data_IF_428887931721
#
_entry.id   IF_428887931721
#
_cell.length_a   1.000
_cell.length_b   1.000
_cell.length_c   1.000
_cell.angle_alpha   90.00
_cell.angle_beta   90.00
_cell.angle_gamma   90.00
#
_symmetry.space_group_name_H-M   'P 1'
#
loop_
_entity.id
_entity.type
_entity.pdbx_description
1 polymer ?
#
# COMPACT_ATOMS: atom_id res chain seq x y z
N UNK A 1 -3.53 -7.30 6.94
CA UNK A 1 -2.41 -6.28 6.84
C UNK A 1 -2.93 -5.68 5.67
N UNK A 2 -2.36 -4.20 5.55
CA UNK A 2 -2.27 -3.37 4.43
C UNK A 2 -1.29 -2.77 4.40
N UNK A 3 -0.67 -2.57 3.33
CA UNK A 3 0.77 -2.33 2.45
C UNK A 3 0.46 -1.29 1.30
N UNK A 4 1.47 -0.14 1.68
CA UNK A 4 1.22 0.87 0.98
C UNK A 4 1.96 0.82 -0.57
N UNK A 5 1.78 0.46 -2.10
CA UNK A 5 3.05 -0.35 -2.54
C UNK A 5 2.79 0.59 -4.22
N UNK A 6 3.36 0.07 -5.42
CA UNK A 6 3.22 0.37 -6.78
C UNK A 6 2.92 -1.09 -7.37
N UNK A 7 1.72 -0.69 -8.06
CA UNK A 7 1.69 -1.93 -9.38
C UNK A 7 1.92 -1.11 -10.38
N UNK A 8 2.73 -1.92 -11.75
CA UNK A 8 2.62 -1.31 -12.90
C UNK A 8 1.53 -1.95 -13.70
N UNK A 9 0.72 -0.83 -14.24
CA UNK A 9 -0.35 -1.05 -15.01
C UNK A 9 -0.01 -0.27 -15.97
N UNK A 10 0.15 -0.58 -17.50
CA UNK A 10 0.15 -0.14 -18.56
C UNK A 10 1.48 0.96 -18.86
N UNK A 11 2.31 0.13 -18.56
CA UNK A 11 3.71 0.32 -18.79
C UNK A 11 3.97 1.85 -17.19
N UNK A 12 3.37 1.90 -16.20
CA UNK A 12 3.24 2.66 -15.35
C UNK A 12 3.07 2.43 -14.08
N UNK A 13 4.12 2.93 -13.24
CA UNK A 13 3.82 2.33 -11.74
C UNK A 13 2.74 3.56 -11.04
N UNK A 14 1.23 2.79 -10.50
CA UNK A 14 0.75 3.83 -9.88
C UNK A 14 0.58 3.19 -8.69
N UNK A 15 0.23 4.33 -7.32
CA UNK A 15 -0.10 3.95 -5.97
C UNK A 15 -1.07 2.72 -5.84
N UNK A 16 -1.11 2.07 -4.98
CA UNK A 16 -1.75 0.90 -4.73
C UNK A 16 -1.47 0.61 -3.47
N UNK A 17 -3.04 -0.03 -2.51
CA UNK A 17 -2.83 -1.10 -1.20
C UNK A 17 -3.14 -2.32 -1.70
N UNK A 18 -2.61 -2.74 -0.91
CA UNK A 18 -2.37 -4.30 -0.92
C UNK A 18 -3.07 -4.70 0.25
N UNK A 19 -3.91 -5.89 0.34
CA UNK A 19 -4.26 -6.28 1.21
C UNK A 19 -3.66 -7.78 1.65
N UNK A 20 -3.09 -8.64 2.79
CA UNK A 20 -2.57 -9.90 2.72
C UNK A 20 -3.55 -10.12 3.96
N UNK A 21 -2.81 -11.43 4.58
CA UNK A 21 -2.79 -12.35 5.74
C UNK A 21 -1.92 -12.15 6.46
N UNK A 22 -1.97 -11.54 7.95
CA UNK A 22 -1.09 -11.24 8.90
C UNK A 22 0.27 -12.36 8.57
N UNK A 23 -0.24 -13.71 8.71
CA UNK A 23 0.23 -14.87 9.29
C UNK A 23 0.79 -16.00 7.90
N UNK A 24 1.09 -15.14 6.39
CA UNK A 24 0.50 -15.55 5.46
C UNK A 24 1.91 -14.51 4.35
N UNK A 25 2.32 -13.77 4.93
CA UNK A 25 3.45 -12.93 4.12
C UNK A 25 4.67 -13.47 2.87
N UNK A 26 5.31 -14.54 3.40
CA UNK A 26 6.10 -15.20 2.70
C UNK A 26 5.09 -16.46 1.74
N UNK A 27 4.03 -16.39 1.93
CA UNK A 27 3.79 -17.80 1.10
C UNK A 27 3.28 -17.63 -0.12
N UNK A 28 4.26 -18.79 -1.10
CA UNK A 28 4.06 -18.43 -2.32
C UNK A 28 2.81 -18.63 -3.37
N UNK A 29 1.69 -19.24 -2.89
CA UNK A 29 0.33 -19.22 -2.68
C UNK A 29 -0.72 -18.33 -2.54
N UNK A 30 0.11 -17.12 -1.80
CA UNK A 30 -1.06 -15.83 -1.22
C UNK A 30 -1.01 -15.46 -2.60
N UNK A 31 -2.69 -14.62 -2.51
CA UNK A 31 -3.32 -13.90 -3.43
C UNK A 31 -3.64 -12.79 -2.92
N UNK A 32 -2.78 -11.55 -3.11
CA UNK A 32 -3.06 -10.10 -2.66
C UNK A 32 -4.27 -9.92 -3.45
N UNK A 33 -5.08 -8.84 -2.19
CA UNK A 33 -6.47 -8.41 -2.86
C UNK A 33 -5.57 -6.53 -3.01
N UNK A 34 -5.76 -6.02 -4.28
CA UNK A 34 -5.46 -5.14 -4.25
C UNK A 34 -6.54 -3.55 -4.53
N UNK A 35 -6.38 -2.80 -4.04
CA UNK A 35 -7.49 -1.44 -4.44
C UNK A 35 -6.39 -0.47 -5.03
N UNK A 36 -6.66 0.07 -6.18
CA UNK A 36 -5.83 1.10 -6.88
C UNK A 36 -6.21 2.25 -6.52
N UNK A 37 -5.68 3.55 -7.08
CA UNK A 37 -5.83 4.74 -7.08
C UNK A 37 -7.38 5.24 -7.56
N UNK A 38 -7.37 4.64 -8.47
CA UNK A 38 -8.71 4.85 -9.40
C UNK A 38 -9.73 4.25 -8.82
N UNK A 39 -9.70 3.64 -7.69
CA UNK A 39 -10.82 2.77 -7.83
C UNK A 39 -11.00 2.65 -5.91
N UNK A 40 -9.97 3.69 -5.38
CA UNK A 40 -9.96 4.35 -3.67
C UNK A 40 -11.45 4.87 -3.44
N UNK A 41 -12.02 5.89 -4.40
CA UNK A 41 -13.08 6.59 -4.47
C UNK A 41 -14.74 5.60 -3.86
N UNK A 42 -14.56 4.19 -3.77
CA UNK A 42 -15.65 3.46 -3.88
C UNK A 42 -15.78 3.32 -2.05
N UNK A 43 -14.80 3.25 -1.40
CA UNK A 43 -14.45 3.57 -0.07
C UNK A 43 -14.57 5.09 0.69
N UNK A 44 -14.71 5.85 -0.14
CA UNK A 44 -14.59 7.12 0.65
C UNK A 44 -16.43 7.32 1.27
N UNK A 45 -16.52 8.17 2.45
CA UNK A 45 -17.86 8.29 3.19
C UNK A 45 -18.92 9.50 2.74
N UNK A 46 -17.95 10.06 1.78
CA UNK A 46 -18.73 11.33 0.99
C UNK A 46 -18.77 10.68 -0.13
N UNK A 47 -18.39 10.04 -0.92
CA UNK A 47 -18.73 10.02 -2.29
C UNK A 47 -18.57 8.99 -2.79
N UNK A 48 -18.43 7.92 -1.84
CA UNK A 48 -18.44 6.11 -2.25
C UNK A 48 -19.62 5.20 -2.57
N UNK A 49 -19.48 4.30 -2.85
CA UNK A 49 -20.34 3.27 -3.69
C UNK A 49 -20.22 2.48 -2.08
N UNK A 50 -21.26 2.50 -0.99
CA UNK A 50 -21.42 1.74 -0.53
C UNK A 50 -21.80 -0.25 -1.07
N UNK A 51 -22.77 -0.02 -1.59
CA UNK A 51 -22.76 -1.64 -2.18
C UNK A 51 -21.55 -1.90 -3.07
N UNK A 52 -21.69 -1.31 -4.18
CA UNK A 52 -19.97 -1.71 -4.57
C UNK A 52 -18.44 -2.46 -3.64
N UNK A 53 -18.66 -0.93 -2.78
CA UNK A 53 -17.45 -1.81 -1.50
C UNK A 53 -17.88 -2.56 -0.59
N UNK A 54 -19.09 -2.86 -0.43
CA UNK A 54 -19.56 -4.22 0.28
C UNK A 54 -19.44 -5.66 -0.78
N UNK A 55 -19.49 -5.53 -2.03
CA UNK A 55 -19.49 -6.62 -2.65
C UNK A 55 -17.78 -6.63 -2.55
N UNK A 56 -16.96 -6.00 -2.90
CA UNK A 56 -15.46 -5.84 -3.03
C UNK A 56 -15.16 -6.54 -1.85
N UNK A 57 -15.72 -6.10 -0.89
CA UNK A 57 -14.95 -6.54 0.49
C UNK A 57 -15.25 -8.27 0.56
N UNK A 58 -16.49 -9.13 0.33
CA UNK A 58 -17.03 -9.81 0.63
C UNK A 58 -15.77 -11.04 -0.68
N UNK A 59 -15.60 -10.22 -1.63
CA UNK A 59 -14.24 -11.44 -3.12
C UNK A 59 -13.34 -11.06 -1.58
N UNK A 60 -12.82 -9.85 -1.72
CA UNK A 60 -11.68 -9.99 -0.58
C UNK A 60 -11.54 -10.84 0.91
N UNK A 61 -12.49 -10.86 1.73
CA UNK A 61 -12.90 -11.85 2.83
C UNK A 61 -12.50 -13.04 2.01
N UNK A 62 -13.43 -13.24 0.96
CA UNK A 62 -13.10 -14.69 0.35
C UNK A 62 -11.68 -15.14 0.27
N UNK A 63 -11.04 -14.57 -0.91
CA UNK A 63 -9.72 -14.32 -1.25
C UNK A 63 -8.98 -14.85 0.04
N UNK A 64 -9.05 -13.52 1.10
CA UNK A 64 -8.20 -13.32 2.53
C UNK A 64 -8.35 -15.14 2.82
N UNK A 65 -9.21 -16.06 2.82
CA UNK A 65 -9.99 -17.26 3.47
C UNK A 65 -10.31 -17.12 4.78
N UNK A 66 -10.96 -15.53 4.60
CA UNK A 66 -12.30 -15.46 5.56
C UNK A 66 -13.14 -15.56 5.62
N UNK A 67 -14.25 -15.79 6.59
CA UNK A 67 -15.41 -16.11 6.34
C UNK A 67 -16.29 -14.81 6.10
N UNK A 68 -16.81 -15.00 4.36
CA UNK A 68 -17.38 -14.76 3.88
C UNK A 68 -18.60 -14.18 3.98
N UNK A 69 -19.22 -14.88 4.32
CA UNK A 69 -20.55 -15.34 5.02
C UNK A 69 -20.78 -14.75 6.41
N UNK A 70 -19.45 -14.50 7.02
CA UNK A 70 -20.15 -13.03 7.86
C UNK A 70 -20.20 -11.86 8.10
N UNK A 71 -20.89 -11.34 7.98
CA UNK A 71 -21.48 -10.02 7.82
C UNK A 71 -20.21 -9.06 8.44
N UNK A 72 -20.39 -9.52 9.72
CA UNK A 72 -19.03 -8.68 10.84
C UNK A 72 -17.88 -8.71 9.87
N UNK A 73 -17.47 -9.90 9.52
CA UNK A 73 -16.32 -9.80 8.46
C UNK A 73 -15.92 -8.76 7.45
N UNK A 74 -16.97 -8.63 7.08
CA UNK A 74 -17.21 -7.89 5.35
C UNK A 74 -17.11 -6.72 5.76
N UNK A 75 -17.96 -6.21 7.03
CA UNK A 75 -18.38 -5.10 7.27
C UNK A 75 -16.44 -4.14 7.73
N UNK A 76 -15.76 -5.04 8.40
CA UNK A 76 -14.45 -5.01 8.56
C UNK A 76 -13.68 -4.94 7.93
N UNK A 77 -13.62 -5.65 6.69
CA UNK A 77 -13.02 -5.45 5.40
C UNK A 77 -12.91 -3.96 5.11
N UNK A 78 -14.47 -4.06 4.59
CA UNK A 78 -14.51 -2.04 3.98
C UNK A 78 -14.00 -1.16 4.89
N UNK A 79 -14.44 -1.19 6.72
CA UNK A 79 -13.50 -0.17 7.44
C UNK A 79 -12.23 0.12 7.01
N UNK A 80 -11.77 -1.18 7.47
CA UNK A 80 -10.27 -1.57 7.03
C UNK A 80 -9.72 -0.48 5.87
N UNK A 81 -10.64 -0.95 4.76
CA UNK A 81 -10.23 0.04 3.72
C UNK A 81 -9.94 1.54 3.68
N UNK A 82 -10.81 1.77 4.07
CA UNK A 82 -11.51 3.20 4.55
C UNK A 82 -10.61 3.52 5.36
N UNK A 83 -10.18 3.22 6.38
CA UNK A 83 -9.32 3.66 7.19
C UNK A 83 -7.55 3.77 6.86
N UNK A 84 -7.74 3.18 5.78
CA UNK A 84 -6.05 3.35 5.07
C UNK A 84 -6.49 4.13 3.94
N UNK A 85 -7.51 4.55 3.45
CA UNK A 85 -7.79 5.35 2.06
C UNK A 85 -6.41 6.70 2.27
N UNK A 86 -6.49 7.61 3.87
CA UNK A 86 -5.35 8.77 3.58
C UNK A 86 -4.22 8.26 3.17
N UNK A 87 -3.86 6.73 4.06
CA UNK A 87 -2.20 6.44 3.47
C UNK A 87 -2.05 6.20 1.77
N UNK A 88 -2.79 5.29 0.87
CA UNK A 88 -2.93 5.50 -0.38
C UNK A 88 -2.79 6.31 -1.13
N UNK A 89 -3.28 7.69 -0.50
CA UNK A 89 -3.67 8.83 -1.52
C UNK A 89 -2.26 9.59 -0.83
N UNK A 90 -1.51 9.72 0.18
CA UNK A 90 -0.37 10.08 0.48
C UNK A 90 1.15 9.44 -0.18
N UNK A 91 1.14 8.12 -0.65
CA UNK A 91 1.89 7.07 -1.55
C UNK A 91 2.41 8.31 -2.86
N UNK A 92 3.89 8.54 -2.31
CA UNK A 92 4.72 9.50 -3.24
C UNK A 92 4.34 8.67 -4.96
N UNK A 93 4.52 9.16 -6.02
CA UNK A 93 4.84 8.85 -7.16
C UNK A 93 5.96 7.89 -7.19
N UNK A 94 5.84 6.94 -8.21
CA UNK A 94 7.24 5.90 -8.41
C UNK A 94 8.55 6.34 -8.49
N UNK A 95 9.33 6.62 -7.89
CA UNK A 95 10.40 6.96 -8.20
C UNK A 95 11.39 6.65 -8.82
N UNK A 96 11.32 7.77 -10.44
CA UNK A 96 11.78 7.64 -11.78
C UNK A 96 13.38 7.34 -11.85
N UNK A 97 13.92 6.53 -12.02
CA UNK A 97 15.39 5.14 -11.77
C UNK A 97 16.85 6.51 -11.94
N UNK A 98 16.34 7.65 -12.40
CA UNK A 98 17.00 8.94 -12.36
C UNK A 98 17.39 9.04 -11.07
N UNK A 99 17.09 8.42 -10.19
CA UNK A 99 17.28 8.77 -8.88
C UNK A 99 17.18 7.38 -7.71
N UNK A 100 18.06 6.66 -8.41
CA UNK A 100 18.60 5.87 -7.12
C UNK A 100 19.72 6.18 -6.55
N UNK A 101 19.09 6.58 -5.01
CA UNK A 101 20.09 7.25 -4.17
C UNK A 101 20.97 5.78 -3.54
N UNK A 102 22.01 5.56 -4.11
CA UNK A 102 23.19 4.50 -4.11
C UNK A 102 24.01 4.27 -2.56
N UNK A 103 23.82 5.50 -2.31
CA UNK A 103 24.27 5.48 -0.79
C UNK A 103 24.45 7.10 -0.01
N UNK A 104 23.81 6.59 1.46
CA UNK A 104 24.20 7.79 2.44
C UNK A 104 25.60 7.52 2.93
N UNK A 105 26.57 8.54 2.67
CA UNK A 105 27.76 8.80 3.50
C UNK A 105 27.60 9.27 4.37
N UNK A 106 27.82 8.58 5.61
CA UNK A 106 28.06 9.78 6.73
C UNK A 106 29.87 9.69 6.96
N UNK A 107 30.70 10.72 6.51
CA UNK A 107 32.20 11.11 7.18
C UNK A 107 32.28 11.53 8.10
N UNK A 108 32.74 11.47 9.32
CA UNK A 108 33.46 12.01 10.62
C UNK A 108 34.91 12.28 10.25
N UNK A 109 35.32 13.51 10.53
CA UNK A 109 36.09 14.10 10.38
C UNK A 109 37.35 13.49 12.24
N UNK A 110 38.10 12.46 11.89
CA UNK A 110 38.85 12.27 13.31
C UNK A 110 38.96 12.99 13.91
N UNK A 111 39.59 14.68 13.89
CA UNK A 111 40.11 15.40 14.32
C UNK A 111 39.25 16.40 14.88
N UNK A 112 38.07 16.64 14.53
CA UNK A 112 37.12 17.58 14.52
C UNK A 112 35.84 17.44 15.28
N UNK A 113 35.71 16.12 15.09
CA UNK A 113 34.21 15.38 15.22
C UNK A 113 33.01 16.41 14.07
N UNK A 114 33.20 16.82 13.45
CA UNK A 114 32.35 17.63 13.08
C UNK A 114 31.70 16.69 12.00
N UNK A 115 30.83 16.60 11.56
CA UNK A 115 29.52 15.40 10.49
C UNK A 115 29.30 16.03 9.17
N UNK A 116 29.81 15.74 7.99
CA UNK A 116 29.28 16.49 7.17
C UNK A 116 28.13 15.63 6.60
N UNK A 117 26.57 15.48 6.55
CA UNK A 117 25.62 14.77 5.68
C UNK A 117 25.65 15.55 4.17
N UNK A 118 26.26 14.56 3.39
CA UNK A 118 26.35 14.93 1.69
C UNK A 118 25.30 13.75 0.89
N UNK A 119 24.31 14.27 -0.02
CA UNK A 119 23.41 13.03 -1.03
C UNK A 119 24.47 13.39 -1.83
N UNK A 120 25.15 12.37 -2.36
CA UNK A 120 25.81 12.33 -3.73
C UNK A 120 25.03 11.72 -4.63
N UNK A 121 24.64 12.10 -5.59
CA UNK A 121 24.00 11.48 -6.98
C UNK A 121 24.75 11.57 -8.23
N UNK A 122 24.03 10.20 -8.87
CA UNK A 122 25.05 9.77 -9.77
C UNK A 122 25.03 10.47 -11.20
#
# INVERSE_FOLDING_TARGET
MAIGTWIRLEDRFRPCMVLIPADREYDDRLTPCVVTMDRAWIWSEEVGDPAQAAHTAHQFASTLGLNAHDRRTVIRIAMFIADHLGDLLSIPPYPTDDQQTVAEVTMRDPNTGRTIEAEIRE
#
